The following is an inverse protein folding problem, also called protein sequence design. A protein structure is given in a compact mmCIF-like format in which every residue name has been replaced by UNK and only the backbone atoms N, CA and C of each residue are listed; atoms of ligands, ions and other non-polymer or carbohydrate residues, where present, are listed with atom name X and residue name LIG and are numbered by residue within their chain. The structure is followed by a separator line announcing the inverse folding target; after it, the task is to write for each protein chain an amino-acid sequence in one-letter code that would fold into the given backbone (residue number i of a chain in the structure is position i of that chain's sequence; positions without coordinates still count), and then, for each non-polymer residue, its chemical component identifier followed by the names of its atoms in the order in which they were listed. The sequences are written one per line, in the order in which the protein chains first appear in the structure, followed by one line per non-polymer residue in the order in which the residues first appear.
data_IF_586092069241
#
_entry.id   IF_586092069241
#
_cell.length_a   1.000
_cell.length_b   1.000
_cell.length_c   1.000
_cell.angle_alpha   90.00
_cell.angle_beta   90.00
_cell.angle_gamma   90.00
#
_symmetry.space_group_name_H-M   'P 1'
#
loop_
_entity.id
_entity.type
_entity.pdbx_description
1 polymer ?
#
# COMPACT_ATOMS: atom_id res chain seq x y z
N UNK A 1 5.40 7.10 -2.21
CA UNK A 1 5.61 6.22 -1.19
C UNK A 1 7.05 5.60 -1.83
N UNK A 2 7.99 4.86 -0.94
CA UNK A 2 9.20 4.07 -1.46
C UNK A 2 9.01 2.88 -0.49
N UNK A 3 9.36 1.82 -1.86
CA UNK A 3 9.36 0.26 -0.46
C UNK A 3 10.63 0.29 -1.07
N UNK A 4 11.63 -0.79 -0.31
CA UNK A 4 12.07 -1.70 -0.22
C UNK A 4 12.24 -3.06 0.24
N UNK A 5 13.39 -3.95 0.92
CA UNK A 5 13.08 -5.50 1.16
C UNK A 5 12.56 -5.80 2.60
N UNK A 6 12.52 -4.38 3.59
CA UNK A 6 12.44 -4.59 5.29
C UNK A 6 10.82 -3.96 5.40
N UNK A 7 10.41 -3.19 4.20
CA UNK A 7 9.21 -2.49 4.11
C UNK A 7 9.45 -1.55 3.55
N UNK A 8 8.17 0.11 3.62
CA UNK A 8 8.19 0.98 3.20
C UNK A 8 7.53 2.10 3.92
N UNK A 9 7.81 2.91 3.34
CA UNK A 9 7.60 4.57 3.69
C UNK A 9 6.55 5.23 3.39
N UNK A 10 5.66 5.74 3.89
CA UNK A 10 4.43 6.78 3.75
C UNK A 10 5.07 8.17 4.07
N UNK A 11 4.17 8.73 3.36
CA UNK A 11 5.18 10.21 3.17
C UNK A 11 4.29 11.16 2.80
N UNK A 12 3.57 12.17 3.81
CA UNK A 12 3.04 13.04 2.90
C UNK A 12 3.48 14.73 2.95
N UNK A 13 3.21 15.31 1.55
CA UNK A 13 3.58 16.25 0.97
C UNK A 13 2.01 17.39 0.62
N UNK A 14 2.41 18.36 1.50
CA UNK A 14 1.29 19.53 1.54
C UNK A 14 1.63 20.34 0.49
N UNK A 15 1.03 20.89 -0.71
CA UNK A 15 1.54 21.29 -1.40
C UNK A 15 1.54 23.32 -0.98
N UNK A 16 0.53 23.80 0.08
CA UNK A 16 0.54 24.85 0.90
C UNK A 16 1.44 24.50 1.70
N UNK A 17 2.26 23.83 2.25
CA UNK A 17 2.84 24.38 3.46
C UNK A 17 4.14 24.84 2.70
N UNK A 18 4.66 25.95 3.01
CA UNK A 18 5.84 27.13 2.83
C UNK A 18 7.23 26.48 3.21
N UNK A 19 6.94 25.59 4.55
CA UNK A 19 8.04 24.85 4.94
C UNK A 19 7.75 23.54 4.62
N UNK A 20 8.81 22.70 3.54
CA UNK A 20 8.47 21.20 3.10
C UNK A 20 9.24 20.45 4.05
N UNK A 21 8.18 19.99 5.10
CA UNK A 21 9.22 19.42 6.24
C UNK A 21 8.46 17.79 5.41
N UNK A 22 8.78 17.06 5.02
CA UNK A 22 8.47 15.79 4.43
C UNK A 22 8.07 14.97 5.65
N UNK A 23 6.75 14.28 6.02
CA UNK A 23 6.71 13.71 7.24
C UNK A 23 6.86 12.52 6.44
N UNK A 24 7.78 11.47 6.98
CA UNK A 24 7.55 9.96 6.07
C UNK A 24 7.33 9.19 7.56
N UNK A 25 6.64 7.96 7.75
CA UNK A 25 6.90 7.00 8.47
C UNK A 25 7.04 5.76 7.90
N UNK A 26 7.87 4.75 8.62
CA UNK A 26 8.21 3.72 8.01
C UNK A 26 7.25 2.60 8.34
N UNK A 27 6.78 1.36 7.99
CA UNK A 27 6.04 0.40 8.22
C UNK A 27 7.44 -1.02 7.63
N UNK A 28 7.10 -1.72 8.53
CA UNK A 28 7.68 -2.89 8.09
C UNK A 28 7.40 -3.76 7.64
N UNK A 29 8.00 -4.81 6.41
CA UNK A 29 7.39 -6.10 5.46
C UNK A 29 7.78 -7.07 5.30
N UNK A 30 7.74 -7.94 6.18
CA UNK A 30 8.11 -10.25 6.26
C UNK A 30 8.17 -10.42 4.59
N UNK A 31 9.33 -9.80 3.92
CA UNK A 31 9.05 -10.14 2.53
C UNK A 31 9.70 -11.65 2.43
N UNK A 32 10.70 -11.84 3.06
CA UNK A 32 10.76 -13.63 3.79
C UNK A 32 9.98 -14.40 3.81
N UNK A 33 8.92 -14.13 3.93
CA UNK A 33 8.22 -15.15 4.45
C UNK A 33 7.24 -15.74 3.31
N UNK A 34 7.91 -15.01 1.84
CA UNK A 34 7.54 -15.46 0.90
C UNK A 34 8.79 -16.36 -0.24
N UNK A 35 9.60 -16.68 0.42
CA UNK A 35 10.42 -18.00 0.32
C UNK A 35 9.60 -18.96 0.32
N UNK A 36 10.38 -19.73 -0.95
CA UNK A 36 9.50 -20.89 -1.34
C UNK A 36 7.95 -20.96 -1.52
N UNK A 37 7.84 -19.86 -2.30
CA UNK A 37 6.53 -18.97 -2.79
C UNK A 37 6.62 -19.15 -3.97
N UNK A 38 7.72 -18.89 -4.50
CA UNK A 38 8.04 -18.00 -5.96
C UNK A 38 7.37 -18.46 -7.04
N UNK A 39 6.78 -19.88 -7.58
CA UNK A 39 5.79 -20.73 -8.04
C UNK A 39 4.74 -20.44 -7.86
N UNK A 40 4.55 -19.87 -6.53
CA UNK A 40 3.05 -19.62 -6.53
C UNK A 40 2.18 -18.63 -7.17
N UNK A 41 1.43 -19.27 -8.10
CA UNK A 41 0.68 -18.04 -8.90
C UNK A 41 0.01 -16.74 -7.97
N UNK A 42 -0.81 -17.00 -6.84
CA UNK A 42 -0.95 -15.91 -6.65
C UNK A 42 -0.26 -14.84 -5.98
N UNK A 43 1.01 -15.65 -5.46
CA UNK A 43 2.63 -14.58 -5.30
C UNK A 43 2.81 -13.78 -6.33
N UNK A 44 3.10 -14.50 -7.54
CA UNK A 44 3.52 -14.26 -8.79
C UNK A 44 2.33 -13.35 -9.18
N UNK A 45 1.19 -13.43 -9.32
CA UNK A 45 0.36 -12.23 -10.28
C UNK A 45 0.54 -11.39 -9.39
N UNK A 46 0.39 -11.39 -8.03
CA UNK A 46 0.57 -9.99 -6.98
C UNK A 46 1.53 -9.30 -6.97
N UNK A 47 2.92 -9.94 -7.02
CA UNK A 47 3.96 -8.98 -7.07
C UNK A 47 3.75 -7.90 -8.52
N UNK A 48 3.63 -8.79 -9.69
CA UNK A 48 3.54 -8.36 -11.11
C UNK A 48 2.51 -7.38 -11.44
N UNK A 49 1.34 -7.44 -10.34
CA UNK A 49 0.35 -6.27 -10.53
C UNK A 49 0.43 -5.10 -10.31
N UNK A 50 1.02 -5.37 -8.43
CA UNK A 50 1.83 -4.11 -8.08
C UNK A 50 2.73 -3.99 -7.97
N UNK A 51 3.48 -4.32 -9.27
CA UNK A 51 4.54 -3.62 -9.43
C UNK A 51 5.85 -3.46 -8.55
N UNK A 52 5.80 -4.32 -7.51
CA UNK A 52 6.73 -4.37 -6.24
C UNK A 52 6.07 -3.49 -5.21
N UNK A 53 5.23 -2.61 -5.04
CA UNK A 53 4.57 -1.74 -4.37
C UNK A 53 3.49 -2.75 -3.60
N UNK A 54 3.90 -3.58 -2.76
CA UNK A 54 3.46 -4.24 -1.83
C UNK A 54 3.77 -4.95 -0.31
N UNK A 55 3.16 -4.83 0.36
CA UNK A 55 4.02 -5.49 1.97
C UNK A 55 3.32 -6.80 2.11
N UNK A 56 4.36 -7.63 2.68
CA UNK A 56 4.11 -9.18 3.58
C UNK A 56 3.55 -9.07 4.88
N UNK A 57 2.53 -9.32 5.44
CA UNK A 57 2.68 -9.78 6.93
C UNK A 57 2.41 -11.57 7.48
N UNK A 58 2.80 -11.66 8.53
CA UNK A 58 1.92 -12.48 9.23
C UNK A 58 0.96 -12.43 10.23
N UNK A 59 -0.51 -12.61 9.54
CA UNK A 59 -1.30 -12.68 10.48
C UNK A 59 -2.11 -13.98 11.13
N UNK A 60 -1.50 -14.18 12.08
CA UNK A 60 -1.61 -15.55 12.90
C UNK A 60 -0.75 -16.47 12.45
N UNK A 61 -1.75 -17.51 11.24
CA UNK A 61 -0.99 -18.39 10.70
C UNK A 61 -1.03 -17.66 9.30
N UNK A 62 -1.82 -17.52 8.47
CA UNK A 62 -1.70 -16.35 7.28
C UNK A 62 -0.85 -15.78 6.90
N UNK A 63 -0.11 -15.81 5.55
CA UNK A 63 0.57 -14.92 5.27
C UNK A 63 -0.09 -13.89 4.22
N UNK A 64 0.12 -12.56 4.47
CA UNK A 64 -0.98 -11.58 3.11
C UNK A 64 0.27 -10.67 2.72
N UNK A 65 -0.51 -10.74 1.79
CA UNK A 65 0.27 -9.71 0.58
C UNK A 65 -1.22 -8.53 0.53
N UNK A 66 -0.07 -7.38 0.61
CA UNK A 66 -0.89 -6.47 0.74
C UNK A 66 -0.93 -5.18 -0.52
N UNK A 67 -1.99 -4.62 -1.32
CA UNK A 67 -1.20 -3.68 -2.31
C UNK A 67 -1.48 -2.17 -1.70
N UNK A 68 0.10 -1.24 -1.80
CA UNK A 68 0.27 -0.60 -1.05
C UNK A 68 -0.10 0.82 -1.99
N UNK A 69 -0.78 0.32 -3.11
CA UNK A 69 -1.50 1.78 -4.23
C UNK A 69 -2.76 2.33 -3.51
N UNK A 70 -3.72 1.29 -2.88
CA UNK A 70 -4.92 1.55 -3.12
C UNK A 70 -4.83 1.48 -1.48
N UNK A 71 -5.07 2.47 -0.48
CA UNK A 71 -5.02 2.52 0.92
C UNK A 71 -3.79 3.38 1.36
N UNK A 72 -4.13 3.47 2.83
CA UNK A 72 -3.42 4.14 3.68
C UNK A 72 -3.37 3.51 5.11
N UNK A 73 -2.09 3.24 5.79
CA UNK A 73 -1.93 2.75 7.15
C UNK A 73 -3.23 3.03 8.05
N UNK A 74 -4.43 2.43 8.37
CA UNK A 74 -4.26 0.91 8.50
C UNK A 74 -5.62 0.49 7.42
N UNK A 75 -6.26 1.53 7.31
CA UNK A 75 -7.36 1.33 5.68
C UNK A 75 -6.64 0.63 4.49
N UNK A 76 -6.17 -0.49 4.29
CA UNK A 76 -5.96 -1.01 3.07
C UNK A 76 -7.23 -1.95 2.20
N UNK A 77 -7.34 -1.45 1.00
CA UNK A 77 -8.45 -2.14 0.42
C UNK A 77 -7.94 -3.60 -0.24
N UNK A 78 -7.07 -3.57 -0.30
CA UNK A 78 -7.04 -5.03 -1.42
C UNK A 78 -5.65 -5.90 -0.49
N UNK A 79 -6.06 -6.45 0.40
CA UNK A 79 -5.32 -7.65 1.20
C UNK A 79 -5.80 -8.96 0.31
N UNK A 80 -4.99 -9.82 0.68
CA UNK A 80 -5.16 -10.81 0.02
C UNK A 80 -4.19 -12.01 0.52
N UNK A 81 -5.22 -13.20 1.79
CA UNK A 81 -4.08 -14.36 1.79
C UNK A 81 -3.53 -15.65 0.54
N UNK A 82 -2.33 -15.65 0.48
CA UNK A 82 -1.79 -16.14 0.23
C UNK A 82 -1.42 -17.38 0.08
N UNK A 83 -0.46 -17.93 1.43
CA UNK A 83 -0.13 -19.10 2.10
C UNK A 83 -0.74 -18.97 3.25
N UNK A 84 -0.12 -20.29 4.21
CA UNK A 84 -0.55 -20.34 5.67
C UNK A 84 0.95 -20.99 6.28
N UNK A 85 1.44 -20.00 7.19
CA UNK A 85 2.73 -20.78 7.69
C UNK A 85 2.74 -22.22 8.24
N UNK A 86 3.16 -23.11 7.89
CA UNK A 86 3.11 -24.45 8.87
C UNK A 86 4.91 -24.91 9.46
N UNK A 87 4.94 -24.54 10.55
CA UNK A 87 6.13 -24.40 11.06
C UNK A 87 7.05 -25.78 10.20
N UNK A 88 8.47 -25.59 9.85
CA UNK A 88 8.81 -23.94 9.83
C UNK A 88 8.77 -23.50 8.28
N UNK A 89 8.06 -23.84 7.16
CA UNK A 89 7.73 -23.53 5.75
C UNK A 89 6.45 -22.64 5.76
N UNK A 90 6.29 -22.03 5.40
CA UNK A 90 5.00 -21.71 3.97
C UNK A 90 4.28 -22.75 3.27
N UNK A 91 3.47 -22.71 3.63
CA UNK A 91 2.55 -23.46 2.65
C UNK A 91 1.27 -22.64 1.78
N UNK A 92 1.80 -23.05 0.21
CA UNK A 92 0.57 -22.57 -0.32
C UNK A 92 -0.85 -22.39 -0.44
N UNK A 93 -1.72 -21.60 -0.30
CA UNK A 93 -2.86 -21.50 -0.13
C UNK A 93 -3.81 -20.96 -1.42
N UNK A 94 -4.71 -21.14 -1.51
CA UNK A 94 -5.94 -20.58 -2.55
C UNK A 94 -5.95 -19.18 -2.11
N UNK A 95 -5.73 -18.37 -2.75
CA UNK A 95 -5.74 -16.81 -2.50
C UNK A 95 -7.25 -16.32 -2.06
N UNK A 96 -6.76 -15.43 -1.19
CA UNK A 96 -8.53 -15.03 -0.45
C UNK A 96 -8.70 -13.97 0.26
N UNK A 97 -9.33 -13.12 -0.54
CA UNK A 97 -9.11 -11.52 -0.39
C UNK A 97 -9.64 -11.70 1.61
N UNK A 98 -8.90 -11.06 2.60
CA UNK A 98 -9.34 -10.24 3.76
C UNK A 98 -9.38 -8.88 3.64
N UNK A 99 -10.63 -8.75 4.62
CA UNK A 99 -11.03 -7.47 4.79
C UNK A 99 -9.87 -6.53 5.95
N UNK A 100 -9.66 -5.70 5.60
CA UNK A 100 -8.91 -4.41 6.29
C UNK A 100 -9.43 -3.83 6.92
N UNK A 101 -9.09 -2.87 8.35
CA UNK A 101 -9.61 -2.32 9.19
C UNK A 101 -10.32 -0.67 8.27
N UNK A 102 -12.03 -1.12 8.37
CA UNK A 102 -12.70 0.11 7.37
C UNK A 102 -12.65 1.61 7.73
N UNK A 103 -11.86 1.67 7.93
CA UNK A 103 -12.12 3.50 8.05
C UNK A 103 -12.10 4.37 6.68
N UNK A 104 -13.17 4.16 5.62
CA UNK A 104 -13.42 4.51 4.35
C UNK A 104 -13.74 6.24 4.14
N UNK A 105 -13.79 6.64 5.70
CA UNK A 105 -14.05 8.39 5.70
C UNK A 105 -13.01 9.29 5.36
N UNK A 106 -11.59 8.58 6.40
CA UNK A 106 -9.96 8.65 6.03
C UNK A 106 -9.75 8.19 5.02
N UNK A 107 -10.20 7.15 4.06
CA UNK A 107 -9.58 7.14 2.47
C UNK A 107 -9.90 7.98 1.90
N UNK A 108 -11.17 8.40 2.23
CA UNK A 108 -12.25 9.32 0.68
C UNK A 108 -11.59 10.64 0.89
N UNK A 109 -11.46 11.28 2.12
CA UNK A 109 -10.58 12.18 2.20
C UNK A 109 -9.12 12.33 1.47
N UNK A 110 -8.60 10.70 1.69
CA UNK A 110 -6.86 10.98 1.07
C UNK A 110 -7.50 11.42 -0.54
N UNK A 111 -8.03 10.60 -1.11
CA UNK A 111 -8.63 10.24 -2.68
C UNK A 111 -9.26 11.10 -3.04
N UNK A 112 -10.31 12.14 -2.68
CA UNK A 112 -10.42 13.52 -2.48
C UNK A 112 -9.28 14.45 -2.65
N UNK A 113 -8.28 14.34 -2.14
CA UNK A 113 -6.83 15.54 -1.80
C UNK A 113 -6.57 14.98 -3.59
N UNK A 114 -6.35 14.00 -3.50
CA UNK A 114 -5.33 13.18 -4.99
C UNK A 114 -5.82 13.97 -5.88
N UNK A 115 -7.28 13.88 -6.09
CA UNK A 115 -7.79 14.01 -7.44
C UNK A 115 -8.22 15.26 -7.76
N UNK A 116 -8.84 15.84 -6.33
CA UNK A 116 -8.38 17.73 -6.40
C UNK A 116 -7.47 18.31 -6.64
N UNK A 117 -6.98 17.97 -7.63
CA UNK A 117 -6.35 19.59 -8.27
C UNK A 117 -6.86 20.57 -8.36
N UNK A 118 -7.16 21.32 -7.73
CA UNK A 118 -7.81 22.34 -8.43
C UNK A 118 -6.32 23.32 -8.96
N UNK A 119 -6.75 22.95 -10.16
CA UNK A 119 -5.57 24.19 -11.08
C UNK A 119 -6.45 25.50 -11.20
N UNK A 120 -6.38 26.10 -9.99
CA UNK A 120 -6.83 27.58 -10.09
C UNK A 120 -6.43 28.40 -11.69
N UNK A 121 -6.46 27.92 -12.54
CA UNK A 121 -6.15 28.55 -14.22
C UNK A 121 -7.36 29.82 -14.08
N UNK A 122 -6.23 30.96 -13.60
CA UNK A 122 -6.12 32.14 -14.45
C UNK A 122 -7.48 33.25 -14.77
N UNK A 123 -7.35 33.84 -14.05
CA UNK A 123 -8.26 35.51 -14.99
C UNK A 123 -7.57 36.57 -14.79
N UNK A 124 -6.53 36.79 -16.04
CA UNK A 124 -5.59 37.82 -16.63
C UNK A 124 -6.77 38.66 -16.28
N UNK A 125 -6.39 39.95 -15.62
CA UNK A 125 -7.49 40.90 -15.89
C UNK A 125 -6.45 42.08 -16.63
N UNK A 126 -5.97 42.25 -18.18
CA UNK A 126 -5.38 42.80 -18.78
C UNK A 126 -5.64 44.60 -18.50
N UNK A 127 -4.49 45.70 -18.27
CA UNK A 127 -4.57 46.65 -18.31
C UNK A 127 -5.62 47.73 -17.84
N UNK A 128 -5.47 49.03 -17.09
CA UNK A 128 -5.42 49.80 -17.21
C UNK A 128 -5.32 50.89 -15.77
#
# INVERSE_FOLDING_TARGET
MITDDKGYYEGFYSLLDATAHLKVTHYPSDRHLLEGLDNHWPVKRLRWFTHGFYSVERHIDDILITDLRMGLEPSYVFRFKVARMSNPHAQPTKSRRVAGERNWEKLLWVWQRIWSTDPGFNRRHDSR
#
